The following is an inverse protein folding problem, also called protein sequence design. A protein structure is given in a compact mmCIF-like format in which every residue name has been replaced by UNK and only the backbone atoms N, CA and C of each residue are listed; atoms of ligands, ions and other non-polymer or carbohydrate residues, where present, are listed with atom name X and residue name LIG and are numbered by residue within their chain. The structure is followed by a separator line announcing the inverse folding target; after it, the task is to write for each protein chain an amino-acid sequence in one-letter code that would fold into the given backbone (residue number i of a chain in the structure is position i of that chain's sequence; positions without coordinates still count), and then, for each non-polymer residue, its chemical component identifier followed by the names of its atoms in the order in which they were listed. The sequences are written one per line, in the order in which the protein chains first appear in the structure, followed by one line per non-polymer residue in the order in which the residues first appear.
data_IF_719014195258
#
_entry.id   IF_719014195258
#
_cell.length_a   1.000
_cell.length_b   1.000
_cell.length_c   1.000
_cell.angle_alpha   90.00
_cell.angle_beta   90.00
_cell.angle_gamma   90.00
#
_symmetry.space_group_name_H-M   'P 1'
#
loop_
_entity.id
_entity.type
_entity.pdbx_description
1 polymer ?
#
# COMPACT_ATOMS: atom_id res chain seq x y z
N UNK A 1 -23.99 -29.98 7.99
CA UNK A 1 -22.93 -29.64 9.22
C UNK A 1 -21.41 -29.21 8.59
N UNK A 2 -20.97 -28.64 8.70
CA UNK A 2 -19.89 -28.59 8.19
C UNK A 2 -18.58 -29.49 8.47
N UNK A 3 -17.68 -29.90 8.09
CA UNK A 3 -16.31 -30.96 8.43
C UNK A 3 -15.31 -29.93 8.80
N UNK A 4 -14.57 -30.22 9.34
CA UNK A 4 -13.28 -29.50 9.77
C UNK A 4 -12.31 -29.08 8.62
N UNK A 5 -12.03 -30.08 7.28
CA UNK A 5 -11.51 -29.24 6.13
C UNK A 5 -12.50 -28.43 4.93
N UNK A 6 -13.64 -28.11 5.69
CA UNK A 6 -14.19 -27.37 4.72
C UNK A 6 -13.97 -25.76 6.29
N UNK A 7 -14.05 -26.08 7.03
CA UNK A 7 -14.14 -24.87 7.97
C UNK A 7 -12.34 -24.36 8.09
N UNK A 8 -11.60 -25.27 8.14
CA UNK A 8 -10.23 -25.12 7.53
C UNK A 8 -10.14 -24.11 6.12
N UNK A 9 -10.72 -24.35 5.43
CA UNK A 9 -10.27 -24.07 4.14
C UNK A 9 -11.79 -22.37 4.20
N UNK A 10 -12.20 -22.46 4.92
CA UNK A 10 -13.02 -21.22 5.04
C UNK A 10 -12.29 -20.42 5.78
N UNK A 11 -12.02 -20.47 6.92
CA UNK A 11 -10.47 -19.84 7.59
C UNK A 11 -9.77 -19.00 7.00
N UNK A 12 -8.82 -19.86 6.13
CA UNK A 12 -8.23 -19.42 5.20
C UNK A 12 -8.18 -18.66 4.39
N UNK A 13 -9.42 -18.51 3.67
CA UNK A 13 -10.16 -17.49 2.52
C UNK A 13 -10.94 -16.46 3.15
N UNK A 14 -11.11 -16.39 4.31
CA UNK A 14 -11.89 -15.27 5.33
C UNK A 14 -10.49 -14.95 5.84
N UNK A 15 -9.43 -14.95 6.21
CA UNK A 15 -8.04 -14.72 6.76
C UNK A 15 -7.64 -13.83 5.21
N UNK A 16 -7.85 -14.64 4.15
CA UNK A 16 -7.21 -13.73 2.90
C UNK A 16 -7.46 -12.78 2.55
N UNK A 17 -9.21 -12.75 1.93
CA UNK A 17 -10.18 -11.82 2.12
C UNK A 17 -10.21 -10.71 2.86
N UNK A 18 -9.74 -10.96 4.29
CA UNK A 18 -9.34 -9.73 5.24
C UNK A 18 -8.22 -8.84 5.11
N UNK A 19 -7.08 -9.47 4.47
CA UNK A 19 -5.64 -9.14 4.61
C UNK A 19 -6.04 -8.11 3.19
N UNK A 20 -6.71 -8.84 1.73
CA UNK A 20 -6.72 -8.27 1.01
C UNK A 20 -7.44 -6.50 0.96
N UNK A 21 -8.55 -6.53 1.60
CA UNK A 21 -9.49 -5.70 2.31
C UNK A 21 -8.51 -4.30 3.11
N UNK A 22 -7.69 -4.81 3.94
CA UNK A 22 -6.81 -3.81 4.62
C UNK A 22 -5.84 -3.22 3.75
N UNK A 23 -4.75 -4.34 3.01
CA UNK A 23 -3.73 -3.64 1.83
C UNK A 23 -4.70 -2.73 0.93
N UNK A 24 -5.83 -2.63 0.34
CA UNK A 24 -6.53 -2.01 -0.14
C UNK A 24 -7.19 -0.73 0.36
N UNK A 25 -7.41 -0.80 1.49
CA UNK A 25 -7.50 0.35 2.25
C UNK A 25 -6.31 1.33 2.77
N UNK A 26 -5.07 0.51 3.12
CA UNK A 26 -4.01 1.39 3.44
C UNK A 26 -3.52 2.28 1.87
N UNK A 27 -4.15 1.53 0.59
CA UNK A 27 -2.82 1.64 -0.71
C UNK A 27 -4.31 3.46 -0.99
N UNK A 28 -5.33 2.88 -0.57
CA UNK A 28 -6.23 4.19 -0.60
C UNK A 28 -6.13 5.17 0.27
N UNK A 29 -5.25 5.00 1.28
CA UNK A 29 -5.41 6.00 2.21
C UNK A 29 -3.90 6.91 1.79
N UNK A 30 -2.98 5.94 1.63
CA UNK A 30 -1.25 6.64 1.16
C UNK A 30 -1.62 7.07 -0.05
N UNK A 31 -2.66 7.22 -0.67
CA UNK A 31 -2.97 7.88 -2.40
C UNK A 31 -3.48 8.70 -2.60
N UNK A 32 -4.67 8.77 -1.33
CA UNK A 32 -5.21 10.33 -0.85
C UNK A 32 -4.23 11.27 -0.31
N UNK A 33 -3.50 10.98 0.76
CA UNK A 33 -2.75 11.41 1.53
C UNK A 33 -1.79 12.09 0.29
N UNK A 34 -1.49 11.46 -0.67
CA UNK A 34 -0.53 12.43 -1.96
C UNK A 34 -1.35 13.45 -2.61
N UNK A 35 -2.45 13.44 -2.42
CA UNK A 35 -3.61 13.98 -3.44
C UNK A 35 -3.82 13.51 -4.38
N UNK A 36 -3.70 12.27 -4.76
CA UNK A 36 -3.67 11.56 -5.84
C UNK A 36 -4.45 10.76 -6.23
N UNK A 37 -5.86 10.58 -5.06
CA UNK A 37 -6.26 9.55 -5.83
C UNK A 37 -7.79 10.02 -6.47
N UNK A 38 -7.75 10.07 -7.44
CA UNK A 38 -8.78 10.61 -8.79
C UNK A 38 -9.39 9.20 -8.83
N UNK A 39 -11.02 9.64 -9.38
CA UNK A 39 -12.01 8.39 -9.28
C UNK A 39 -11.55 7.45 -9.98
N UNK A 40 -10.66 7.53 -11.41
CA UNK A 40 -10.44 6.20 -11.97
C UNK A 40 -9.54 5.61 -11.23
N UNK A 41 -8.51 6.16 -10.53
CA UNK A 41 -7.16 5.32 -9.54
C UNK A 41 -8.11 4.69 -8.18
N UNK A 42 -9.24 5.22 -7.81
CA UNK A 42 -10.11 5.13 -6.65
C UNK A 42 -10.52 3.41 -7.41
N UNK A 43 -11.73 3.61 -8.54
CA UNK A 43 -12.23 2.46 -9.07
C UNK A 43 -10.91 1.15 -9.30
N UNK A 44 -10.16 1.64 -9.90
CA UNK A 44 -8.93 0.61 -9.84
C UNK A 44 -8.72 -0.15 -9.12
N UNK A 45 -9.04 0.85 -7.74
CA UNK A 45 -7.95 -0.12 -6.75
C UNK A 45 -8.93 -0.95 -5.93
N UNK A 46 -10.90 -0.10 -5.95
CA UNK A 46 -11.39 -1.21 -5.61
C UNK A 46 -11.87 -2.57 -6.62
N UNK A 47 -11.82 -2.25 -7.53
CA UNK A 47 -11.86 -3.56 -8.57
C UNK A 47 -10.88 -4.81 -8.22
N UNK A 48 -9.75 -4.10 -7.98
CA UNK A 48 -8.80 -5.23 -7.38
C UNK A 48 -8.70 -6.67 -6.79
N UNK A 49 -9.12 -7.77 -7.40
CA UNK A 49 -9.14 -8.64 -6.88
C UNK A 49 -8.29 -9.46 -6.27
N UNK A 50 -6.94 -9.47 -6.62
CA UNK A 50 -6.01 -9.79 -6.00
C UNK A 50 -4.64 -9.19 -5.50
N UNK A 51 -3.96 -9.71 -4.61
CA UNK A 51 -3.08 -8.57 -3.63
C UNK A 51 -1.83 -8.32 -4.80
N UNK A 52 -1.74 -9.00 -5.64
CA UNK A 52 -0.57 -8.73 -6.89
C UNK A 52 -0.96 -7.76 -7.62
N UNK A 53 -2.47 -7.35 -7.94
CA UNK A 53 -3.06 -6.14 -8.76
C UNK A 53 -3.40 -5.14 -8.04
N UNK A 54 -3.24 -5.03 -6.47
CA UNK A 54 -3.45 -3.92 -5.45
C UNK A 54 -1.66 -3.25 -6.46
N UNK A 55 -1.02 -4.15 -5.61
CA UNK A 55 0.82 -3.57 -5.39
C UNK A 55 0.78 -2.80 -6.83
N UNK A 56 0.36 -3.67 -8.10
CA UNK A 56 1.03 -2.95 -9.49
C UNK A 56 0.23 -1.82 -9.67
N UNK A 57 -1.17 -1.48 -9.14
CA UNK A 57 -1.59 -0.41 -8.90
C UNK A 57 -1.21 0.55 -8.34
N UNK A 58 -0.71 0.06 -7.31
CA UNK A 58 -0.34 1.37 -6.41
C UNK A 58 1.39 1.09 -6.55
N UNK A 59 1.98 0.21 -7.25
CA UNK A 59 3.46 1.34 -7.66
C UNK A 59 3.73 2.13 -7.82
N UNK A 60 3.32 3.28 -8.67
CA UNK A 60 3.53 4.99 -8.81
C UNK A 60 3.37 5.46 -8.05
N UNK A 61 2.46 5.23 -6.46
CA UNK A 61 2.57 5.96 -6.17
C UNK A 61 3.23 5.18 -4.49
N UNK A 62 3.91 4.59 -4.54
CA UNK A 62 4.41 4.16 -3.40
C UNK A 62 5.57 5.10 -3.39
N UNK A 63 5.62 5.59 -1.94
CA UNK A 63 6.74 6.79 -1.67
C UNK A 63 8.39 6.16 -1.42
N UNK A 64 8.86 6.82 -2.54
CA UNK A 64 10.10 6.52 -2.35
C UNK A 64 10.61 7.02 -1.02
N UNK A 65 11.66 5.61 -0.25
CA UNK A 65 12.23 5.98 0.89
C UNK A 65 13.03 7.53 0.87
N UNK A 66 12.97 8.75 1.69
CA UNK A 66 13.34 9.26 1.58
C UNK A 66 14.54 8.96 2.47
N UNK A 67 15.94 8.35 1.93
CA UNK A 67 17.59 8.46 2.83
C UNK A 67 17.88 9.48 3.89
N UNK A 68 18.48 9.16 4.66
CA UNK A 68 18.81 9.91 5.83
C UNK A 68 19.81 11.47 4.82
N UNK A 69 20.64 10.64 4.15
CA UNK A 69 21.26 11.99 3.36
C UNK A 69 20.28 12.62 2.48
N UNK A 70 18.84 12.96 2.21
CA UNK A 70 17.89 13.18 1.75
C UNK A 70 17.57 14.18 2.29
N UNK A 71 17.04 13.48 3.96
CA UNK A 71 16.53 14.32 4.87
C UNK A 71 17.75 15.19 5.24
N UNK A 72 19.04 14.91 5.42
CA UNK A 72 19.78 15.71 6.10
C UNK A 72 19.88 17.09 4.68
N UNK A 73 19.68 16.91 3.70
CA UNK A 73 19.90 17.96 2.68
C UNK A 73 19.06 18.95 2.71
N UNK A 74 17.58 18.23 2.68
CA UNK A 74 16.32 19.18 3.02
C UNK A 74 16.46 20.19 4.13
N UNK A 75 16.31 19.86 5.62
CA UNK A 75 17.06 20.10 6.66
C UNK A 75 17.78 21.51 6.82
N UNK A 76 18.50 21.96 5.27
CA UNK A 76 19.64 22.88 4.89
C UNK A 76 20.53 22.69 6.03
N UNK A 77 20.95 21.05 6.43
CA UNK A 77 22.20 20.71 7.22
C UNK A 77 23.03 20.45 5.10
N UNK A 78 23.21 20.66 4.39
CA UNK A 78 24.24 21.10 3.64
C UNK A 78 25.04 21.39 4.52
N UNK A 79 26.37 20.58 4.36
CA UNK A 79 27.43 20.51 5.44
C UNK A 79 28.21 22.33 4.96
N UNK A 80 28.39 22.45 5.97
CA UNK A 80 29.80 23.48 5.41
C UNK A 80 30.90 22.48 5.80
N UNK A 81 31.22 22.07 4.47
CA UNK A 81 32.53 20.92 4.62
C UNK A 81 33.40 22.12 3.22
N UNK A 82 33.86 23.13 4.01
CA UNK A 82 34.96 23.96 4.13
C UNK A 82 35.99 23.40 5.37
N UNK A 83 36.94 22.25 4.72
CA UNK A 83 37.85 21.79 6.33
C UNK A 83 38.54 20.46 5.53
#
# INVERSE_FOLDING_TARGET
MLDDAQLRTLEERLRYLRELEERRTAILESVREQGKLTEEVEAQIRGAETKARLEDIYLPFKPKRRTKAQIAREAGLEPLAEG
#
